data_IF_750718113290
#
_entry.id   IF_750718113290
#
_cell.length_a   1.000
_cell.length_b   1.000
_cell.length_c   1.000
_cell.angle_alpha   90.00
_cell.angle_beta   90.00
_cell.angle_gamma   90.00
#
_symmetry.space_group_name_H-M   'P 1'
#
loop_
_entity.id
_entity.type
_entity.pdbx_description
1 polymer ?
#
# COMPACT_ATOMS: atom_id res chain seq x y z
N UNK A 1 -22.60 -1.66 16.82
CA UNK A 1 -22.14 -1.77 15.64
C UNK A 1 -22.21 -0.26 15.15
N UNK A 2 -21.88 0.65 14.72
CA UNK A 2 -22.32 2.24 14.67
C UNK A 2 -22.34 1.75 12.55
N UNK A 3 -23.02 3.13 12.07
CA UNK A 3 -23.17 2.67 10.54
C UNK A 3 -21.67 2.94 10.28
N UNK A 4 -21.03 3.82 10.70
CA UNK A 4 -19.41 3.83 10.41
C UNK A 4 -18.60 2.66 10.33
N UNK A 5 -18.39 1.95 11.13
CA UNK A 5 -18.21 0.73 11.83
C UNK A 5 -18.66 -0.23 10.47
N UNK A 6 -19.84 -0.04 10.11
CA UNK A 6 -20.74 -1.13 8.75
C UNK A 6 -19.47 -0.29 7.66
N UNK A 7 -19.29 1.11 7.45
CA UNK A 7 -18.74 1.66 6.04
C UNK A 7 -17.13 1.03 5.88
N UNK A 8 -16.84 1.17 7.05
CA UNK A 8 -15.28 1.13 7.55
C UNK A 8 -15.48 -0.51 6.95
N UNK A 9 -16.27 -1.71 7.59
CA UNK A 9 -16.02 -2.79 7.23
C UNK A 9 -15.69 -3.24 5.80
N UNK A 10 -16.84 -2.68 4.94
CA UNK A 10 -17.16 -2.72 3.70
C UNK A 10 -16.07 -2.11 3.02
N UNK A 11 -15.25 -0.80 3.03
CA UNK A 11 -13.97 -0.50 2.43
C UNK A 11 -12.95 -1.70 2.65
N UNK A 12 -12.99 -1.80 3.59
CA UNK A 12 -11.98 -3.11 4.26
C UNK A 12 -11.94 -4.22 3.52
N UNK A 13 -13.19 -4.82 3.22
CA UNK A 13 -13.76 -6.12 2.13
C UNK A 13 -13.06 -6.04 0.92
N UNK A 14 -13.61 -4.69 0.40
CA UNK A 14 -13.61 -4.34 -0.92
C UNK A 14 -11.96 -4.00 -1.45
N UNK A 15 -11.06 -3.55 -0.19
CA UNK A 15 -9.77 -2.81 -0.79
C UNK A 15 -8.96 -4.52 -0.42
N UNK A 16 -9.24 -5.48 -0.06
CA UNK A 16 -8.82 -6.96 0.11
C UNK A 16 -8.84 -7.21 -1.08
N UNK A 17 -9.46 -6.52 -2.01
CA UNK A 17 -9.69 -7.66 -3.84
C UNK A 17 -7.85 -7.63 -4.15
N UNK A 18 -7.38 -8.26 -4.75
CA UNK A 18 -6.13 -8.66 -4.93
C UNK A 18 -5.94 -7.33 -6.43
N UNK A 19 -6.94 -7.45 -7.08
CA UNK A 19 -6.84 -6.19 -8.33
C UNK A 19 -6.52 -4.99 -7.66
N UNK A 20 -7.25 -4.55 -7.11
CA UNK A 20 -7.18 -3.69 -6.08
C UNK A 20 -5.92 -3.13 -5.43
N UNK A 21 -5.00 -4.53 -4.47
CA UNK A 21 -3.53 -4.07 -4.85
C UNK A 21 -2.95 -4.12 -5.80
N UNK A 22 -2.59 -5.12 -6.43
CA UNK A 22 -1.86 -4.73 -8.17
C UNK A 22 -2.01 -3.40 -8.41
N UNK A 23 -2.85 -2.85 -8.48
CA UNK A 23 -3.38 -1.91 -9.59
C UNK A 23 -3.00 -0.66 -8.56
N UNK A 24 -2.89 -0.50 -7.22
CA UNK A 24 -2.15 0.46 -7.01
C UNK A 24 -0.78 0.82 -6.98
N UNK A 25 -0.13 -0.27 -7.27
CA UNK A 25 1.52 -0.59 -7.25
C UNK A 25 2.00 0.56 -8.69
N UNK A 26 0.78 0.71 -9.83
CA UNK A 26 0.79 1.08 -10.72
C UNK A 26 1.04 2.67 -10.25
N UNK A 27 0.45 3.15 -9.73
CA UNK A 27 0.12 4.66 -9.20
C UNK A 27 1.45 5.24 -9.05
N UNK A 28 2.57 4.63 -8.46
CA UNK A 28 3.96 5.51 -8.42
C UNK A 28 4.74 5.88 -9.12
N UNK A 29 4.54 4.72 -10.91
CA UNK A 29 4.98 5.00 -11.63
C UNK A 29 4.12 5.95 -12.71
N UNK A 30 2.68 5.94 -12.35
CA UNK A 30 1.99 6.88 -12.98
C UNK A 30 2.35 8.60 -12.41
N UNK A 31 2.33 8.69 -11.18
CA UNK A 31 2.93 9.61 -10.67
C UNK A 31 3.93 10.31 -10.96
N UNK A 32 5.31 9.37 -10.79
CA UNK A 32 7.07 9.74 -11.31
C UNK A 32 6.51 9.91 -12.94
N UNK A 33 5.61 9.75 -13.90
CA UNK A 33 5.84 9.52 -15.19
C UNK A 33 4.70 11.29 -15.25
N UNK A 34 4.00 11.51 -14.90
CA UNK A 34 2.91 12.86 -14.61
C UNK A 34 4.04 14.12 -13.97
N UNK A 35 4.66 13.58 -13.08
CA UNK A 35 5.86 15.26 -12.50
C UNK A 35 6.91 14.72 -13.41
N UNK A 36 6.93 13.86 -14.40
CA UNK A 36 8.52 14.18 -14.94
C UNK A 36 7.71 15.22 -16.20
N UNK A 37 6.42 14.84 -16.93
CA UNK A 37 5.87 15.55 -17.96
C UNK A 37 5.30 17.18 -17.46
N UNK A 38 4.99 17.39 -16.66
CA UNK A 38 4.90 18.68 -15.77
C UNK A 38 3.12 18.46 -15.77
N UNK A 39 2.35 17.12 -15.92
CA UNK A 39 1.24 16.87 -16.04
C UNK A 39 0.16 16.64 -14.76
N UNK A 40 0.02 17.83 -14.53
CA UNK A 40 -0.79 18.18 -13.45
C UNK A 40 -2.33 17.24 -13.38
N UNK A 41 -2.81 17.18 -14.41
CA UNK A 41 -4.12 16.39 -14.58
C UNK A 41 -3.64 14.70 -14.60
N UNK A 42 -3.04 14.66 -15.04
CA UNK A 42 -2.02 12.89 -14.91
C UNK A 42 -1.71 12.75 -13.59
N UNK A 43 -1.38 13.37 -12.60
CA UNK A 43 -1.39 13.54 -11.24
C UNK A 43 -1.78 13.39 -10.35
N UNK A 44 -3.04 14.39 -10.60
CA UNK A 44 -4.66 14.47 -9.98
C UNK A 44 -5.46 12.65 -10.39
N UNK A 45 -5.06 12.29 -11.64
CA UNK A 45 -6.04 11.18 -11.44
C UNK A 45 -5.36 10.14 -11.19
N UNK A 46 -3.94 9.96 -10.97
CA UNK A 46 -3.28 9.26 -10.21
C UNK A 46 -3.71 9.00 -8.84
N UNK A 47 -3.95 10.41 -7.94
CA UNK A 47 -4.40 10.67 -6.64
C UNK A 47 -5.58 10.07 -6.69
N UNK A 48 -6.40 10.47 -7.55
CA UNK A 48 -8.23 10.07 -7.44
C UNK A 48 -7.95 8.89 -7.58
N UNK A 49 -7.83 7.83 -8.43
CA UNK A 49 -7.76 6.58 -8.57
C UNK A 49 -7.14 5.78 -6.83
N UNK A 50 -6.26 6.48 -6.73
CA UNK A 50 -6.11 5.72 -5.37
C UNK A 50 -6.84 5.86 -3.99
N UNK A 51 -7.32 7.02 -4.26
CA UNK A 51 -8.57 7.51 -3.24
C UNK A 51 -9.79 6.46 -3.15
N UNK A 52 -10.12 6.32 -4.91
CA UNK A 52 -11.49 5.59 -5.41
C UNK A 52 -10.95 4.29 -5.33
N UNK A 53 -9.79 3.27 -5.48
CA UNK A 53 -9.77 2.00 -5.99
C UNK A 53 -10.19 1.04 -4.82
N UNK A 54 -9.96 1.66 -3.42
CA UNK A 54 -10.90 0.72 -2.13
C UNK A 54 -12.13 0.00 -2.71
N UNK A 55 -13.22 0.61 -3.27
CA UNK A 55 -14.28 0.81 -3.80
C UNK A 55 -14.50 0.43 -4.91
N UNK A 56 -13.66 0.72 -5.83
CA UNK A 56 -13.55 -0.09 -7.28
C UNK A 56 -13.94 -1.40 -7.75
N UNK A 57 -13.43 -2.52 -6.71
CA UNK A 57 -13.17 -3.62 -6.97
C UNK A 57 -13.79 -4.71 -6.11
N UNK A 58 -15.23 -5.38 -6.32
CA UNK A 58 -15.98 -6.30 -5.59
C UNK A 58 -14.73 -6.84 -4.48
N UNK A 59 -15.40 -7.40 -3.31
CA UNK A 59 -14.33 -8.11 -2.41
C UNK A 59 -14.09 -9.45 -2.83
N UNK A 60 -13.00 -10.21 -2.37
CA UNK A 60 -12.48 -11.50 -3.03
C UNK A 60 -13.71 -12.50 -2.85
N UNK A 61 -13.29 -13.62 -3.09
CA UNK A 61 -14.19 -14.95 -3.15
C UNK A 61 -13.49 -15.46 -1.50
N UNK A 62 -11.69 -15.69 -1.19
CA UNK A 62 -11.47 -16.57 -0.53
C UNK A 62 -10.06 -15.35 -0.14
N UNK A 63 -8.90 -15.68 0.69
CA UNK A 63 -7.83 -15.02 1.20
C UNK A 63 -6.58 -15.93 0.82
N UNK A 64 -6.55 -16.72 -0.61
CA UNK A 64 -5.32 -17.17 -1.19
C UNK A 64 -4.24 -16.61 -1.97
N UNK A 65 -4.74 -15.44 -2.86
CA UNK A 65 -3.88 -14.20 -3.02
C UNK A 65 -3.19 -13.48 -2.07
N UNK A 66 -2.06 -13.63 -2.45
CA UNK A 66 -1.42 -12.54 -1.48
C UNK A 66 -1.56 -11.26 -1.15
N UNK A 67 -1.89 -10.17 -2.02
CA UNK A 67 -2.48 -8.91 -1.83
C UNK A 67 -3.99 -9.24 -1.10
N UNK A 68 -4.35 -10.03 -0.97
CA UNK A 68 -5.64 -10.25 0.19
C UNK A 68 -5.12 -10.20 1.52
N UNK A 69 -4.10 -11.19 1.59
CA UNK A 69 -3.49 -11.41 2.96
C UNK A 69 -3.00 -10.15 3.68
N UNK A 70 -2.30 -9.25 2.28
CA UNK A 70 -1.73 -8.07 2.54
C UNK A 70 -2.59 -7.35 3.46
N UNK A 71 -3.69 -6.85 2.75
CA UNK A 71 -4.49 -6.07 3.21
C UNK A 71 -5.13 -6.77 5.16
N UNK A 72 -5.24 -7.59 4.93
CA UNK A 72 -5.88 -8.35 5.61
C UNK A 72 -4.67 -7.76 7.06
N UNK A 73 -3.62 -8.23 7.10
CA UNK A 73 -2.40 -8.48 8.02
C UNK A 73 -2.17 -6.47 7.96
N UNK A 74 -2.41 -5.65 7.53
CA UNK A 74 -2.71 -4.02 7.17
C UNK A 74 -3.60 -3.79 8.25
N UNK A 75 -4.57 -4.45 8.21
CA UNK A 75 -5.89 -4.45 9.11
C UNK A 75 -5.68 -5.02 10.65
N UNK A 76 -5.35 -6.14 10.86
CA UNK A 76 -4.62 -6.52 11.79
C UNK A 76 -3.78 -5.87 12.70
N UNK A 77 -2.85 -5.33 11.72
CA UNK A 77 -1.69 -4.18 12.49
C UNK A 77 -2.61 -3.21 13.03
N UNK A 78 -3.42 -2.36 12.32
CA UNK A 78 -3.48 -1.21 12.61
C UNK A 78 -5.00 -1.59 13.46
N UNK A 79 -5.70 -2.24 13.61
CA UNK A 79 -6.95 -2.40 14.50
C UNK A 79 -7.18 -3.77 15.31
N UNK A 80 -6.35 -4.49 15.21
CA UNK A 80 -5.79 -5.43 15.79
C UNK A 80 -4.98 -4.77 17.11
N UNK A 81 -3.89 -5.09 16.82
CA UNK A 81 -2.55 -4.87 17.27
C UNK A 81 -2.92 -2.74 18.03
N UNK A 82 -3.34 -1.98 16.84
CA UNK A 82 -3.63 -0.87 17.42
C UNK A 82 -1.68 -0.02 17.00
N UNK A 83 -1.29 -0.80 16.17
CA UNK A 83 0.38 -0.40 15.87
C UNK A 83 0.28 0.67 14.71
N UNK A 84 1.08 1.51 14.62
CA UNK A 84 1.68 2.67 13.94
C UNK A 84 1.72 2.10 12.21
N UNK A 85 1.57 2.16 11.31
CA UNK A 85 2.03 2.27 10.25
C UNK A 85 3.49 2.77 9.73
N UNK A 86 3.63 3.98 10.79
CA UNK A 86 4.61 4.93 10.60
C UNK A 86 4.89 5.14 11.72
N UNK A 87 6.17 4.25 12.38
CA UNK A 87 7.01 4.73 13.21
C UNK A 87 8.24 4.33 13.48
N UNK A 88 9.21 4.38 14.13
CA UNK A 88 10.71 3.65 14.45
C UNK A 88 11.06 2.50 14.40
N UNK A 89 9.93 1.50 14.56
CA UNK A 89 10.10 0.21 15.26
C UNK A 89 10.09 -0.42 13.76
N UNK A 90 10.58 -1.80 13.68
CA UNK A 90 10.59 -2.56 13.00
C UNK A 90 8.99 -3.28 12.77
N UNK A 91 8.36 -3.71 11.59
CA UNK A 91 8.78 -3.46 10.53
C UNK A 91 7.87 -1.70 9.99
N UNK A 92 7.47 -1.01 10.48
CA UNK A 92 6.67 0.09 10.64
C UNK A 92 7.96 1.32 9.78
N UNK A 93 9.26 1.38 10.26
CA UNK A 93 10.36 1.99 9.80
C UNK A 93 10.60 1.58 8.47
N UNK A 94 10.52 0.64 7.93
CA UNK A 94 10.80 0.53 6.08
C UNK A 94 9.46 1.66 5.50
N UNK A 95 8.60 1.77 6.09
CA UNK A 95 7.51 2.63 5.84
C UNK A 95 8.16 4.12 6.05
N UNK A 96 8.40 4.26 7.13
CA UNK A 96 9.31 5.95 7.80
C UNK A 96 10.22 6.21 6.13
N UNK A 97 11.19 5.18 6.16
CA UNK A 97 12.14 5.26 5.14
C UNK A 97 11.82 5.38 3.70
N UNK A 98 10.97 4.94 3.37
CA UNK A 98 10.07 4.95 1.73
C UNK A 98 10.14 6.05 1.62
N UNK A 99 9.17 7.01 2.84
CA UNK A 99 8.83 8.63 2.45
C UNK A 99 10.22 9.87 1.60
N UNK A 100 11.17 9.30 2.36
CA UNK A 100 11.83 10.42 1.41
C UNK A 100 12.83 9.46 0.34
N UNK A 101 12.90 8.07 0.08
CA UNK A 101 13.20 7.27 -0.90
C UNK A 101 11.90 8.15 -2.42
N UNK A 102 10.96 7.83 -1.75
CA UNK A 102 9.53 8.53 -2.78
C UNK A 102 9.69 9.80 -3.20
N UNK A 103 10.20 10.75 -2.21
CA UNK A 103 10.26 12.57 -2.48
C UNK A 103 11.68 12.33 -3.20
N UNK A 104 12.65 11.63 -3.21
CA UNK A 104 13.93 11.57 -4.20
C UNK A 104 13.07 11.29 -5.48
N UNK A 105 12.50 10.14 -5.18
CA UNK A 105 11.91 9.95 -6.73
C UNK A 105 11.21 11.14 -7.84
N UNK A 106 10.20 11.79 -6.70
CA UNK A 106 9.66 12.76 -7.51
C UNK A 106 10.65 14.10 -7.94
N UNK A 107 11.06 14.24 -6.86
CA UNK A 107 12.26 15.42 -7.31
C UNK A 107 13.50 14.78 -8.49
N UNK A 108 13.84 13.69 -8.70
CA UNK A 108 14.17 13.23 -9.79
C UNK A 108 13.50 13.47 -10.97
N UNK A 109 12.15 12.96 -10.91
CA UNK A 109 11.47 13.14 -12.00
C UNK A 109 11.13 14.34 -12.48
N UNK A 110 11.24 15.17 -11.51
CA UNK A 110 10.91 16.34 -11.62
C UNK A 110 12.19 17.48 -12.24
N UNK A 111 13.31 17.24 -12.17
CA UNK A 111 14.70 17.63 -12.41
C UNK A 111 14.86 16.79 -13.63
N UNK A 112 13.94 16.08 -14.65
CA UNK A 112 14.30 15.44 -15.77
C UNK A 112 15.67 14.37 -15.80
N UNK A 113 15.51 13.48 -14.41
CA UNK A 113 16.68 12.56 -14.44
C UNK A 113 16.11 10.98 -14.49
N UNK A 114 15.45 11.07 -15.34
CA UNK A 114 14.86 9.58 -15.00
C UNK A 114 14.99 8.13 -15.16
N UNK A 115 16.64 8.22 -15.10
CA UNK A 115 17.19 6.53 -14.64
C UNK A 115 17.40 7.05 -12.68
N UNK A 116 17.54 7.86 -12.37
CA UNK A 116 17.67 8.26 -10.76
C UNK A 116 15.95 8.00 -10.27
N UNK A 117 15.00 8.52 -11.02
CA UNK A 117 13.52 8.96 -10.96
C UNK A 117 13.05 6.85 -10.91
N UNK A 118 13.61 6.15 -11.79
CA UNK A 118 13.03 4.91 -11.99
C UNK A 118 13.98 4.26 -11.03
N UNK A 119 15.01 4.23 -10.68
CA UNK A 119 15.67 3.70 -9.22
C UNK A 119 15.21 3.67 -8.20
N UNK A 120 14.73 5.17 -7.73
CA UNK A 120 13.95 5.35 -6.69
C UNK A 120 12.49 5.00 -6.50
N UNK A 121 12.30 5.53 -7.43
CA UNK A 121 10.71 4.58 -7.64
C UNK A 121 10.42 3.09 -7.36
N UNK A 122 11.27 2.48 -7.72
CA UNK A 122 11.83 0.99 -7.79
C UNK A 122 11.54 0.81 -6.81
N UNK A 123 12.53 1.05 -5.92
CA UNK A 123 12.70 1.40 -4.29
C UNK A 123 12.36 1.67 -3.34
N UNK A 124 11.41 2.66 -3.67
CA UNK A 124 10.20 2.91 -3.15
C UNK A 124 8.82 1.69 -3.12
N UNK A 125 8.84 1.34 -4.02
CA UNK A 125 7.64 0.32 -4.35
C UNK A 125 8.33 -0.89 -3.31
N UNK A 126 10.08 -1.53 -3.57
CA UNK A 126 10.52 -2.53 -2.78
C UNK A 126 10.40 -2.32 -1.43
N UNK A 127 10.31 -1.29 -0.80
CA UNK A 127 10.25 -0.61 0.36
C UNK A 127 8.92 -0.81 1.08
N UNK A 128 7.72 -0.78 0.10
CA UNK A 128 6.72 -0.72 0.80
C UNK A 128 6.27 -2.14 0.31
N UNK A 129 6.82 -3.22 -0.58
CA UNK A 129 6.36 -4.11 -0.72
C UNK A 129 7.27 -5.27 0.46
N UNK A 130 8.33 -4.86 0.75
CA UNK A 130 9.23 -5.12 1.95
C UNK A 130 8.39 -5.30 3.23
N UNK A 131 7.59 -4.06 3.69
CA UNK A 131 6.72 -3.76 4.61
C UNK A 131 5.50 -4.27 4.84
N UNK A 132 4.58 -4.46 4.00
CA UNK A 132 3.66 -5.28 3.90
C UNK A 132 4.29 -6.89 3.86
N UNK A 133 4.90 -7.34 3.26
CA UNK A 133 5.69 -8.75 3.38
C UNK A 133 5.97 -9.10 4.58
N UNK A 134 6.78 -8.42 5.36
CA UNK A 134 6.71 -8.60 6.77
C UNK A 134 5.58 -8.43 7.67
N UNK A 135 4.42 -7.40 7.46
CA UNK A 135 3.12 -7.81 8.14
C UNK A 135 2.40 -8.71 8.05
N UNK A 136 2.27 -9.62 6.72
CA UNK A 136 2.00 -10.82 5.86
C UNK A 136 2.71 -11.97 6.78
N UNK A 137 4.20 -12.03 6.89
CA UNK A 137 4.53 -13.08 7.57
C UNK A 137 4.33 -12.96 9.03
N UNK A 138 3.91 -11.81 10.13
CA UNK A 138 3.77 -11.89 11.23
C UNK A 138 2.07 -11.87 11.63
N UNK A 139 1.56 -11.90 10.54
CA UNK A 139 -0.34 -12.31 10.60
C UNK A 139 -0.27 -13.45 10.49
N UNK A 140 0.31 -14.34 9.60
CA UNK A 140 0.43 -15.78 9.35
C UNK A 140 0.91 -16.41 10.53
N UNK A 141 1.46 -15.95 11.18
CA UNK A 141 2.13 -16.45 12.23
C UNK A 141 1.86 -16.86 13.49
N UNK A 142 0.69 -15.94 13.81
CA UNK A 142 -0.72 -15.34 15.07
C UNK A 142 -1.06 -16.22 14.75
N UNK A 143 -2.13 -16.29 13.27
CA UNK A 143 -3.00 -17.66 13.05
C UNK A 143 -2.64 -19.23 12.88
N UNK A 144 -1.31 -18.84 12.76
CA UNK A 144 -0.99 -20.46 13.22
C UNK A 144 -0.57 -21.17 14.78
N UNK A 145 -0.82 -19.81 15.48
CA UNK A 145 -0.27 -20.07 16.88
C UNK A 145 -1.50 -20.53 17.58
N UNK A 146 -2.76 -19.77 17.01
CA UNK A 146 -3.99 -19.77 17.92
C UNK A 146 -4.96 -20.58 17.50
N UNK A 147 -4.36 -21.37 16.08
CA UNK A 147 -4.83 -22.70 15.61
C UNK A 147 -4.67 -23.78 16.08
N UNK A 148 -3.65 -23.61 17.13
CA UNK A 148 -3.14 -24.92 17.40
C UNK A 148 -3.73 -25.47 18.71
N UNK A 149 -4.24 -24.60 19.94
CA UNK A 149 -4.79 -24.96 20.88
C UNK A 149 -6.29 -25.35 20.68
#
# INVERSE_FOLDING_TARGET
MTVLESIRDAVWRRHANPKSGWSRVLVTPVLLYAVYRRDGRLAVLAVAFTIVNPVLFSPPADDDAWMTRVVLAERWWVEERGEAVLSRSYPAVLNLLNLPVFASALLAAYLKRPVWAVLAGLASIGLKLRFVDELVQRYDAEGSTSGGE
#
